data_IF_389314367915
#
_entry.id   IF_389314367915
#
_cell.length_a   1.000
_cell.length_b   1.000
_cell.length_c   1.000
_cell.angle_alpha   90.00
_cell.angle_beta   90.00
_cell.angle_gamma   90.00
#
_symmetry.space_group_name_H-M   'P 1'
#
loop_
_entity.id
_entity.type
_entity.pdbx_description
1 polymer ?
#
# COMPACT_ATOMS: atom_id res chain seq x y z
N UNK A 1 24.45 20.06 38.60
CA UNK A 1 24.22 19.40 37.37
C UNK A 1 22.56 18.85 37.44
N UNK A 2 22.05 18.64 37.15
CA UNK A 2 20.56 18.25 36.69
C UNK A 2 19.65 17.48 35.97
N UNK A 3 19.74 16.52 35.61
CA UNK A 3 19.91 15.60 34.36
C UNK A 3 17.95 15.74 34.34
N UNK A 4 17.86 16.20 32.86
CA UNK A 4 16.31 16.40 32.39
C UNK A 4 16.06 14.75 31.72
N UNK A 5 14.95 13.87 32.52
CA UNK A 5 14.27 12.97 32.33
C UNK A 5 13.41 13.40 30.93
N UNK A 6 14.30 13.13 29.80
CA UNK A 6 12.70 13.12 28.78
C UNK A 6 11.83 11.80 28.71
N UNK A 7 10.69 12.08 28.72
CA UNK A 7 8.84 11.70 28.73
C UNK A 7 8.95 11.22 27.46
N UNK A 8 9.53 10.29 26.97
CA UNK A 8 8.77 9.47 25.78
C UNK A 8 7.06 9.23 25.78
N UNK A 9 6.30 10.07 25.66
CA UNK A 9 4.59 9.85 25.40
C UNK A 9 4.81 8.30 24.37
N UNK A 10 4.60 7.54 24.69
CA UNK A 10 4.09 6.34 24.09
C UNK A 10 2.30 6.64 23.86
N UNK A 11 1.86 7.05 22.78
CA UNK A 11 0.35 7.33 22.28
C UNK A 11 -0.41 6.22 22.59
N UNK A 12 -0.90 6.47 24.01
CA UNK A 12 -1.98 5.46 24.33
C UNK A 12 -3.39 5.43 23.12
N UNK A 13 -3.06 4.44 22.46
CA UNK A 13 -4.50 4.14 21.40
C UNK A 13 -5.49 4.11 21.81
N UNK A 14 -6.46 4.70 22.21
CA UNK A 14 -7.99 4.44 22.49
C UNK A 14 -8.24 2.90 21.97
N UNK A 15 -8.55 2.07 22.77
CA UNK A 15 -9.20 0.88 22.59
C UNK A 15 -10.72 1.60 22.13
N UNK A 16 -10.87 1.26 20.69
CA UNK A 16 -12.31 1.39 20.88
C UNK A 16 -13.06 0.07 20.96
N UNK A 17 -13.93 -0.08 21.28
CA UNK A 17 -14.50 -1.31 21.35
C UNK A 17 -16.16 -1.38 20.03
N UNK A 18 -15.54 -1.57 18.85
CA UNK A 18 -16.42 -1.24 17.84
C UNK A 18 -17.25 -2.42 17.38
N UNK A 19 -18.26 -2.75 18.70
CA UNK A 19 -19.36 -3.22 18.31
C UNK A 19 -20.52 -2.64 17.16
N UNK A 20 -20.40 -3.99 15.94
CA UNK A 20 -21.30 -3.04 14.50
C UNK A 20 -20.61 -4.52 13.52
N UNK A 21 -22.13 -4.41 12.09
CA UNK A 21 -21.36 -4.85 11.30
C UNK A 21 -20.80 -4.22 10.15
N UNK A 22 -19.53 -4.56 9.78
CA UNK A 22 -18.66 -4.05 8.59
C UNK A 22 -19.92 -3.06 7.68
N UNK A 23 -19.38 -1.61 7.85
CA UNK A 23 -19.97 -1.20 6.74
C UNK A 23 -19.65 -0.89 5.16
N UNK A 24 -17.99 -1.72 4.77
CA UNK A 24 -17.65 -1.55 3.70
C UNK A 24 -16.74 -2.46 3.76
N UNK A 25 -15.89 -2.40 2.63
CA UNK A 25 -14.72 -3.43 2.33
C UNK A 25 -13.48 -3.28 3.25
N UNK A 26 -12.87 -2.24 3.58
CA UNK A 26 -12.11 -1.76 4.37
C UNK A 26 -12.09 -1.63 5.48
N UNK A 27 -13.12 -2.43 6.34
CA UNK A 27 -13.55 -1.67 7.42
C UNK A 27 -12.63 -2.67 8.56
N UNK A 28 -12.23 -2.01 9.41
CA UNK A 28 -11.40 -2.31 10.63
C UNK A 28 -11.98 -3.14 11.45
N UNK A 29 -13.19 -3.85 11.62
CA UNK A 29 -13.89 -4.27 12.24
C UNK A 29 -14.70 -6.12 11.09
N UNK A 30 -14.04 -5.73 9.78
CA UNK A 30 -14.01 -6.77 9.06
C UNK A 30 -13.18 -8.08 9.48
N UNK A 31 -13.93 -9.38 10.09
CA UNK A 31 -13.67 -10.55 10.31
C UNK A 31 -12.73 -11.14 8.78
N UNK A 32 -11.42 -11.37 9.62
CA UNK A 32 -10.55 -11.84 8.20
C UNK A 32 -11.06 -13.37 7.96
N UNK A 33 -11.97 -14.03 8.51
CA UNK A 33 -12.59 -15.16 8.56
C UNK A 33 -13.00 -15.07 6.95
N UNK A 34 -12.53 -16.05 6.32
CA UNK A 34 -13.13 -15.95 4.69
C UNK A 34 -13.85 -16.83 4.38
N UNK A 35 -15.73 -15.86 4.54
CA UNK A 35 -16.30 -17.11 4.39
C UNK A 35 -16.56 -17.68 2.59
N UNK A 36 -16.70 -19.00 2.47
CA UNK A 36 -16.60 -19.81 1.59
C UNK A 36 -17.29 -19.02 0.23
N UNK A 37 -17.59 -18.36 0.33
CA UNK A 37 -18.84 -17.55 -1.06
C UNK A 37 -18.23 -16.30 -1.43
N UNK A 38 -17.32 -15.63 -0.73
CA UNK A 38 -16.69 -14.84 -1.71
C UNK A 38 -15.00 -14.96 -2.20
N UNK A 39 -14.70 -14.77 -3.33
CA UNK A 39 -13.58 -14.81 -3.50
C UNK A 39 -12.33 -14.45 -2.79
N UNK A 40 -11.24 -15.39 -2.66
CA UNK A 40 -9.99 -15.29 -1.77
C UNK A 40 -9.14 -14.01 -2.72
N UNK A 41 -8.97 -13.04 -1.50
CA UNK A 41 -8.03 -12.32 -1.74
C UNK A 41 -6.84 -11.82 -2.79
N UNK A 42 -6.42 -12.91 -2.85
CA UNK A 42 -5.29 -13.35 -4.20
C UNK A 42 -6.19 -13.28 -5.54
N UNK A 43 -7.69 -13.93 -5.62
CA UNK A 43 -8.16 -13.65 -7.27
C UNK A 43 -9.14 -12.43 -7.25
N UNK A 44 -9.14 -11.57 -6.34
CA UNK A 44 -9.75 -10.64 -6.24
C UNK A 44 -8.36 -8.82 -6.66
N UNK A 45 -7.26 -9.82 -6.33
CA UNK A 45 -6.13 -8.68 -6.62
C UNK A 45 -5.75 -9.21 -8.70
N UNK A 46 -5.66 -10.12 -8.97
CA UNK A 46 -5.87 -10.53 -10.11
C UNK A 46 -7.11 -9.98 -11.37
N UNK A 47 -8.13 -10.05 -10.71
CA UNK A 47 -9.53 -9.41 -11.38
C UNK A 47 -9.32 -7.83 -11.46
N UNK A 48 -8.93 -7.32 -9.90
CA UNK A 48 -8.32 -6.12 -10.34
C UNK A 48 -7.50 -5.25 -11.28
N UNK A 49 -6.32 -6.21 -11.03
CA UNK A 49 -5.00 -6.16 -12.26
C UNK A 49 -5.91 -6.36 -14.27
N UNK A 50 -6.77 -7.04 -14.12
CA UNK A 50 -7.26 -7.20 -15.59
C UNK A 50 -7.95 -5.96 -15.98
N UNK A 51 -8.54 -5.00 -14.73
CA UNK A 51 -9.50 -4.47 -14.98
C UNK A 51 -9.00 -2.65 -15.03
N UNK A 52 -7.62 -2.77 -14.88
CA UNK A 52 -6.35 -1.62 -14.65
C UNK A 52 -7.12 -0.38 -16.17
N UNK A 53 -7.27 0.30 -16.02
CA UNK A 53 -7.72 1.75 -16.83
C UNK A 53 -6.72 3.10 -16.51
N UNK A 54 -6.47 3.69 -17.33
CA UNK A 54 -6.13 5.30 -16.85
C UNK A 54 -7.04 6.09 -16.37
N UNK A 55 -6.81 6.64 -15.41
CA UNK A 55 -7.63 7.73 -14.62
C UNK A 55 -7.69 9.08 -15.73
N UNK A 56 -8.71 9.51 -16.16
CA UNK A 56 -8.65 10.45 -16.43
C UNK A 56 -9.71 11.92 -15.81
N UNK A 57 -9.24 13.11 -16.06
CA UNK A 57 -9.99 14.29 -15.80
C UNK A 57 -11.33 14.30 -17.28
N UNK A 58 -11.96 15.32 -16.93
CA UNK A 58 -13.70 15.82 -17.19
C UNK A 58 -13.01 16.25 -18.78
N UNK A 59 -11.42 16.52 -19.18
CA UNK A 59 -10.95 17.36 -19.83
C UNK A 59 -10.21 16.28 -20.76
N UNK A 60 -10.78 14.97 -19.88
CA UNK A 60 -9.85 13.73 -21.17
C UNK A 60 -8.57 13.36 -20.79
N UNK A 61 -7.78 14.45 -20.08
CA UNK A 61 -6.32 14.68 -19.51
C UNK A 61 -6.14 13.38 -18.48
N UNK A 62 -5.30 12.76 -18.68
CA UNK A 62 -4.91 11.47 -18.11
C UNK A 62 -3.76 11.90 -16.27
N UNK A 63 -4.54 11.57 -15.18
CA UNK A 63 -3.98 11.83 -14.08
C UNK A 63 -2.75 11.32 -13.81
N UNK A 64 -3.44 9.42 -14.00
CA UNK A 64 -2.49 8.29 -13.51
C UNK A 64 -2.70 6.90 -14.47
N UNK A 65 -1.55 6.12 -14.14
CA UNK A 65 -1.86 5.28 -14.60
C UNK A 65 -0.68 4.42 -14.07
N UNK A 66 -0.81 3.18 -13.70
CA UNK A 66 -0.13 2.23 -12.59
C UNK A 66 1.65 1.75 -12.99
N UNK A 67 1.93 1.46 -14.19
CA UNK A 67 2.83 1.01 -14.83
C UNK A 67 3.51 2.01 -15.81
N UNK A 68 2.94 3.40 -16.20
CA UNK A 68 3.73 4.25 -17.09
C UNK A 68 3.44 5.93 -16.51
N UNK A 69 4.85 5.61 -15.50
CA UNK A 69 5.29 7.02 -15.02
C UNK A 69 5.78 7.75 -16.15
N UNK A 70 5.44 9.16 -15.81
CA UNK A 70 6.28 9.80 -16.82
C UNK A 70 7.57 10.68 -16.23
N UNK A 71 7.87 9.97 -15.37
CA UNK A 71 8.72 10.53 -14.42
C UNK A 71 10.28 9.56 -15.57
N UNK A 72 11.21 10.50 -15.88
CA UNK A 72 12.34 10.13 -16.54
C UNK A 72 12.99 9.23 -15.19
N UNK A 73 13.83 8.13 -15.28
CA UNK A 73 14.72 7.25 -14.27
C UNK A 73 15.69 7.85 -14.46
N UNK A 74 16.49 7.68 -13.37
CA UNK A 74 18.42 8.27 -13.80
C UNK A 74 18.63 6.63 -14.13
N UNK A 75 18.82 6.50 -15.45
CA UNK A 75 19.84 5.00 -15.43
C UNK A 75 21.29 4.61 -15.38
N UNK A 76 22.01 5.47 -14.82
CA UNK A 76 23.06 5.48 -14.37
C UNK A 76 23.49 4.53 -13.80
N UNK A 77 24.30 3.63 -14.08
CA UNK A 77 24.25 2.28 -12.70
C UNK A 77 25.88 2.57 -12.45
N UNK A 78 26.14 2.18 -11.21
CA UNK A 78 27.57 2.49 -10.11
C UNK A 78 28.21 1.15 -10.51
N UNK A 79 29.87 2.01 -10.51
CA UNK A 79 30.84 0.90 -10.86
C UNK A 79 30.48 -0.11 -9.42
N UNK A 80 30.28 -1.03 -9.53
CA UNK A 80 31.05 -2.15 -8.76
C UNK A 80 31.79 -3.25 -9.29
N UNK A 81 33.14 -3.34 -8.67
CA UNK A 81 34.09 -4.69 -8.75
C UNK A 81 33.45 -5.93 -8.94
N UNK A 82 31.83 -6.30 -8.28
CA UNK A 82 31.74 -7.31 -8.42
C UNK A 82 31.24 -7.94 -9.28
N UNK A 83 31.25 -7.04 -10.28
CA UNK A 83 30.60 -7.30 -12.02
C UNK A 83 31.62 -8.06 -12.76
N UNK A 84 32.77 -8.01 -12.60
CA UNK A 84 33.77 -8.49 -13.03
C UNK A 84 34.65 -9.65 -12.36
N UNK A 85 34.06 -10.36 -11.37
CA UNK A 85 34.43 -11.53 -10.50
C UNK A 85 33.79 -12.45 -11.33
N UNK A 86 34.89 -13.66 -11.22
CA UNK A 86 33.95 -14.93 -10.93
C UNK A 86 32.71 -15.26 -10.72
N UNK A 87 31.65 -14.70 -11.43
CA UNK A 87 30.56 -15.49 -10.44
C UNK A 87 30.19 -16.94 -10.84
#
# INVERSE_FOLDING_TARGET
>A
MSKKKQRNAKKKVRKINVFGKPKHSLDVNRSNVVKKEWRSAATIRRLKMYRTKPVRNRKGKVLHNEFQSKDLPSTRIQSDPRWFGKT
#
